data_IF_361661260985
#
_entry.id   IF_361661260985
#
_cell.length_a   1.000
_cell.length_b   1.000
_cell.length_c   1.000
_cell.angle_alpha   90.00
_cell.angle_beta   90.00
_cell.angle_gamma   90.00
#
_symmetry.space_group_name_H-M   'P 1'
#
loop_
_entity.id
_entity.type
_entity.pdbx_description
1 polymer ?
#
# COMPACT_ATOMS: atom_id res chain seq x y z
N UNK A 1 4.58 -9.05 -14.25
CA UNK A 1 4.36 -7.96 -14.46
C UNK A 1 2.57 -7.72 -14.51
N UNK A 2 1.70 -8.36 -14.99
CA UNK A 2 0.25 -7.85 -14.95
C UNK A 2 -0.68 -7.32 -14.03
N UNK A 3 0.38 -7.59 -12.70
CA UNK A 3 -0.19 -7.38 -11.58
C UNK A 3 0.55 -6.10 -11.23
N UNK A 4 1.14 -5.19 -11.70
CA UNK A 4 1.78 -3.60 -11.65
C UNK A 4 1.12 -3.05 -12.62
N UNK A 5 0.13 -3.18 -13.20
CA UNK A 5 -0.69 -2.25 -14.51
C UNK A 5 -2.39 -2.46 -13.79
N UNK A 6 -2.72 -3.07 -12.37
CA UNK A 6 -4.16 -3.47 -12.23
C UNK A 6 -4.40 -1.66 -12.06
N UNK A 7 -5.79 -1.18 -12.03
CA UNK A 7 -6.09 -0.33 -12.05
C UNK A 7 -6.02 0.24 -10.76
N UNK A 8 -5.95 -0.31 -9.95
CA UNK A 8 -6.07 0.11 -8.58
C UNK A 8 -4.98 0.74 -7.71
N UNK A 9 -3.77 -0.03 -8.37
CA UNK A 9 -2.64 0.06 -7.99
C UNK A 9 -1.77 1.50 -8.82
N UNK A 10 -2.89 1.71 -10.05
CA UNK A 10 -2.31 2.72 -10.59
C UNK A 10 -3.09 3.72 -10.31
N UNK A 11 -4.29 4.58 -9.55
CA UNK A 11 -5.02 4.64 -9.29
C UNK A 11 -4.23 5.54 -7.67
N UNK A 12 -3.76 4.93 -6.94
CA UNK A 12 -2.78 4.33 -5.69
C UNK A 12 -1.76 5.17 -5.97
N UNK A 13 -1.00 5.31 -6.84
CA UNK A 13 0.27 5.73 -7.55
C UNK A 13 -0.11 7.34 -7.67
N UNK A 14 -0.93 7.49 -8.64
CA UNK A 14 -1.20 8.83 -9.49
C UNK A 14 -1.58 9.67 -8.61
N UNK A 15 -2.65 9.58 -7.54
CA UNK A 15 -2.67 10.15 -5.60
C UNK A 15 -1.75 10.02 -5.16
N UNK A 16 -0.16 9.22 -5.09
CA UNK A 16 0.32 9.39 -3.92
C UNK A 16 1.52 10.43 -4.93
N UNK A 17 1.61 10.05 -6.25
CA UNK A 17 2.69 11.03 -6.77
C UNK A 17 1.69 12.30 -7.12
N UNK A 18 0.74 12.61 -7.63
CA UNK A 18 -0.16 14.08 -7.23
C UNK A 18 0.15 14.57 -5.76
N UNK A 19 -0.14 13.91 -4.75
CA UNK A 19 -0.17 14.51 -3.90
C UNK A 19 1.46 15.19 -3.48
N UNK A 20 2.31 14.08 -3.58
CA UNK A 20 3.67 14.86 -3.75
C UNK A 20 4.23 16.37 -4.64
N UNK A 21 3.44 16.21 -5.76
CA UNK A 21 3.60 17.22 -6.91
C UNK A 21 2.61 18.74 -6.28
N UNK A 22 1.16 18.40 -5.23
CA UNK A 22 1.17 19.90 -4.92
C UNK A 22 1.67 19.75 -3.49
N UNK A 23 2.12 19.12 -2.87
CA UNK A 23 3.48 19.59 -1.70
C UNK A 23 4.23 20.15 -1.93
N UNK A 24 4.60 20.20 -3.19
CA UNK A 24 6.15 20.74 -4.03
C UNK A 24 5.31 21.90 -4.80
N UNK A 25 4.39 21.86 -4.93
CA UNK A 25 3.53 23.25 -5.14
C UNK A 25 3.44 24.31 -4.35
N UNK A 26 3.65 23.96 -3.30
CA UNK A 26 3.32 24.77 -1.61
C UNK A 26 1.92 24.67 -1.30
N UNK A 27 1.33 23.85 -1.92
CA UNK A 27 -0.57 23.30 -1.53
C UNK A 27 -0.46 22.72 -0.12
N UNK A 28 -0.53 22.75 1.22
CA UNK A 28 0.29 21.97 2.57
C UNK A 28 -1.10 21.85 3.02
N UNK A 29 -2.41 20.71 3.05
CA UNK A 29 -2.94 20.57 4.01
C UNK A 29 -2.61 19.17 4.48
N UNK A 30 -2.06 19.71 5.97
CA UNK A 30 -1.59 18.80 6.74
C UNK A 30 -1.85 17.29 7.01
N UNK A 31 -3.16 17.38 7.49
CA UNK A 31 -3.99 16.38 7.63
C UNK A 31 -4.35 15.37 6.56
N UNK A 32 -5.00 15.96 5.72
CA UNK A 32 -5.30 15.29 4.35
C UNK A 32 -3.52 14.76 4.08
N UNK A 33 -3.04 15.63 3.70
CA UNK A 33 -1.61 14.65 2.72
C UNK A 33 -0.96 13.67 3.70
N UNK A 34 -0.88 14.12 5.13
CA UNK A 34 -0.47 13.34 5.97
C UNK A 34 -0.32 11.71 6.05
N UNK A 35 -2.28 11.60 6.24
CA UNK A 35 -2.94 10.59 6.56
C UNK A 35 -3.37 9.59 5.19
N UNK A 36 -3.30 10.45 4.05
CA UNK A 36 -3.36 9.72 2.53
C UNK A 36 -2.40 9.25 2.27
N UNK A 37 -1.18 9.98 2.49
CA UNK A 37 0.25 8.71 1.93
C UNK A 37 0.16 7.51 2.97
N UNK A 38 0.26 7.83 4.69
CA UNK A 38 0.06 7.01 5.17
C UNK A 38 -0.67 5.56 4.71
N UNK A 39 -2.32 5.94 3.90
CA UNK A 39 -2.95 5.05 3.50
C UNK A 39 -2.66 3.83 2.17
N UNK A 40 -1.80 5.01 1.37
CA UNK A 40 -1.70 4.64 0.06
C UNK A 40 -0.78 3.87 -0.04
N UNK A 41 0.39 3.96 1.07
CA UNK A 41 1.74 3.72 1.19
C UNK A 41 1.53 1.60 1.27
N UNK A 42 0.59 1.02 1.89
CA UNK A 42 0.23 -0.20 2.22
C UNK A 42 -0.55 -0.72 0.56
N UNK A 43 -1.11 -0.29 0.46
CA UNK A 43 -1.66 -1.09 -0.99
C UNK A 43 -0.62 -0.74 -2.26
N UNK A 44 0.16 -0.05 -2.52
CA UNK A 44 1.41 0.23 -2.95
C UNK A 44 2.67 -0.68 -2.63
N UNK A 45 3.17 -1.16 -1.60
CA UNK A 45 3.95 -1.84 -0.92
C UNK A 45 3.39 -2.99 -1.31
N UNK A 46 2.32 -3.88 -0.71
CA UNK A 46 1.71 -4.72 -0.57
C UNK A 46 2.19 -5.58 -2.20
N UNK A 47 1.21 -4.24 -3.05
CA UNK A 47 1.34 -4.82 -4.87
C UNK A 47 2.62 -4.80 -5.12
N UNK A 48 3.85 -4.08 -4.78
CA UNK A 48 5.12 -4.49 -5.25
C UNK A 48 5.85 -5.85 -4.83
N UNK A 49 5.81 -6.38 -3.51
CA UNK A 49 5.97 -7.67 -2.73
C UNK A 49 5.06 -8.50 -3.54
N UNK A 50 3.90 -8.45 -3.75
CA UNK A 50 2.93 -9.78 -4.92
C UNK A 50 3.25 -9.84 -6.19
N UNK A 51 3.90 -8.67 -6.91
CA UNK A 51 4.52 -8.36 -8.22
C UNK A 51 5.76 -8.82 -8.11
N UNK A 52 6.68 -8.94 -7.05
CA UNK A 52 8.04 -9.57 -6.77
C UNK A 52 8.02 -10.94 -6.90
N UNK A 53 6.98 -11.47 -6.08
CA UNK A 53 6.94 -12.75 -5.43
C UNK A 53 6.24 -14.01 -7.19
N UNK A 54 5.16 -13.09 -7.38
CA UNK A 54 4.65 -13.89 -8.74
C UNK A 54 5.90 -13.41 -9.98
N UNK A 55 6.55 -12.53 -9.86
CA UNK A 55 7.93 -12.81 -10.74
C UNK A 55 9.38 -13.77 -10.22
N UNK A 56 9.33 -13.73 -9.42
CA UNK A 56 10.58 -14.78 -8.86
C UNK A 56 9.94 -16.25 -8.49
N UNK A 57 8.71 -16.68 -8.29
CA UNK A 57 7.98 -17.86 -8.55
C UNK A 57 7.82 -18.43 -9.73
N UNK A 58 7.65 -17.48 -10.62
CA UNK A 58 6.68 -17.42 -11.73
C UNK A 58 5.68 -17.85 -12.06
N UNK A 59 4.70 -17.68 -10.55
CA UNK A 59 3.38 -18.15 -10.50
C UNK A 59 2.69 -17.25 -10.52
N UNK A 60 1.97 -16.71 -11.51
CA UNK A 60 0.92 -15.72 -11.85
C UNK A 60 -0.25 -16.08 -10.99
N UNK A 61 -0.65 -17.31 -9.93
CA UNK A 61 -1.82 -17.69 -9.40
C UNK A 61 -1.68 -17.30 -8.43
N UNK A 62 -0.43 -17.17 -7.74
CA UNK A 62 -0.06 -16.62 -6.23
C UNK A 62 -0.78 -15.14 -5.67
N UNK A 63 -0.94 -15.72 -4.74
CA UNK A 63 -2.15 -14.51 -4.16
C UNK A 63 -1.37 -14.53 -2.47
N UNK A 64 -1.11 -13.37 -2.19
CA UNK A 64 -0.56 -12.88 -0.68
C UNK A 64 -1.54 -13.89 0.50
N UNK A 65 -0.65 -14.93 1.29
CA UNK A 65 -1.41 -15.20 2.67
C UNK A 65 -1.81 -14.18 3.37
N UNK A 66 -3.07 -14.03 3.90
CA UNK A 66 -3.67 -12.72 4.81
C UNK A 66 -2.35 -12.48 5.70
N UNK A 67 -1.48 -14.07 6.40
CA UNK A 67 -0.70 -13.60 7.67
C UNK A 67 0.06 -12.39 7.78
N UNK A 68 0.91 -12.81 5.96
CA UNK A 68 1.37 -11.76 5.42
C UNK A 68 1.15 -10.48 5.30
N UNK A 69 -0.23 -10.10 5.12
CA UNK A 69 -0.95 -8.69 5.47
C UNK A 69 -0.88 -8.15 6.53
N UNK A 70 -1.01 -9.42 7.71
CA UNK A 70 -1.35 -8.58 9.02
C UNK A 70 0.23 -8.60 9.69
N UNK A 71 1.05 -9.14 9.44
CA UNK A 71 2.21 -8.72 9.85
C UNK A 71 2.86 -7.86 9.29
N UNK A 72 2.74 -7.48 7.80
CA UNK A 72 3.45 -6.03 7.29
C UNK A 72 2.75 -4.87 7.90
N UNK A 73 1.53 -4.95 8.43
CA UNK A 73 0.65 -3.88 8.96
C UNK A 73 1.22 -3.98 10.42
N UNK A 74 1.12 -4.77 11.41
CA UNK A 74 2.11 -4.80 12.42
C UNK A 74 3.58 -4.31 12.66
N UNK A 75 4.18 -4.54 11.40
CA UNK A 75 6.03 -4.20 11.43
C UNK A 75 5.44 -2.92 10.88
N UNK A 76 4.86 -2.54 10.22
CA UNK A 76 4.70 -1.02 9.79
C UNK A 76 4.17 -0.04 11.45
N UNK A 77 3.17 -0.45 11.98
CA UNK A 77 2.72 -0.09 13.72
C UNK A 77 4.11 0.00 13.75
N UNK A 78 4.95 -0.74 14.53
CA UNK A 78 5.78 -0.80 15.00
C UNK A 78 6.75 0.25 14.63
N UNK A 79 7.06 0.13 13.37
CA UNK A 79 8.14 0.97 12.76
C UNK A 79 7.65 2.70 12.90
N UNK A 80 6.43 2.69 12.81
CA UNK A 80 6.37 4.34 12.88
C UNK A 80 5.45 4.61 14.14
N UNK A 81 4.96 3.77 14.91
CA UNK A 81 4.89 4.20 16.34
C UNK A 81 5.45 4.22 17.42
N UNK A 82 6.62 3.06 17.04
CA UNK A 82 8.25 3.07 17.97
C UNK A 82 9.58 3.59 17.37
N UNK A 83 10.02 3.37 16.65
CA UNK A 83 11.03 3.88 15.94
C UNK A 83 10.96 5.46 15.37
N UNK A 84 9.83 5.53 15.16
CA UNK A 84 9.59 6.86 14.23
C UNK A 84 9.85 8.50 15.58
N UNK A 85 8.95 7.79 16.64
CA UNK A 85 8.73 9.15 17.75
C UNK A 85 10.57 9.76 18.35
N UNK A 86 11.16 9.27 18.45
CA UNK A 86 12.45 9.45 18.42
C UNK A 86 13.23 10.48 17.77
N UNK A 87 12.68 10.32 16.45
CA UNK A 87 13.26 10.74 15.53
C UNK A 87 12.79 12.38 14.96
N UNK A 88 11.01 12.73 15.01
CA UNK A 88 10.19 13.73 14.83
C UNK A 88 9.40 14.01 15.76
N UNK A 89 9.06 15.00 16.84
CA UNK A 89 8.62 15.80 18.23
C UNK A 89 7.15 15.88 17.40
N UNK A 90 6.72 15.27 15.92
CA UNK A 90 5.11 15.84 15.64
C UNK A 90 4.31 14.35 15.30
N UNK A 91 4.68 13.12 15.32
CA UNK A 91 4.52 11.85 15.37
C UNK A 91 3.82 11.57 16.81
N UNK A 92 2.81 12.12 17.30
CA UNK A 92 1.94 11.37 18.32
C UNK A 92 1.26 10.13 18.25
N UNK A 93 1.54 8.86 18.63
CA UNK A 93 1.11 7.77 18.62
C UNK A 93 -0.31 7.44 18.49
N UNK A 94 -0.61 8.24 16.58
CA UNK A 94 -2.32 8.07 16.72
C UNK A 94 -2.65 7.03 16.06
N UNK A 95 -3.83 6.21 16.88
CA UNK A 95 -4.61 5.14 15.80
C UNK A 95 -4.83 5.16 14.84
N UNK A 96 -5.21 6.52 14.55
CA UNK A 96 -5.40 7.00 12.88
C UNK A 96 -4.39 6.15 12.08
N UNK A 97 -2.50 5.96 12.12
CA UNK A 97 -2.39 5.77 11.61
C UNK A 97 -2.10 4.27 10.86
N UNK A 98 -2.68 3.23 12.47
CA UNK A 98 -2.36 2.10 12.51
C UNK A 98 -3.75 1.95 11.63
N UNK A 99 -5.44 2.73 12.04
CA UNK A 99 -6.29 2.22 10.57
C UNK A 99 -6.04 2.48 9.61
N UNK A 100 -5.35 3.85 8.75
CA UNK A 100 -4.88 4.07 7.62
C UNK A 100 -4.03 2.94 7.04
N UNK A 101 -2.95 2.45 7.90
CA UNK A 101 -2.32 1.37 7.37
C UNK A 101 -3.50 0.03 7.20
N UNK A 102 -3.71 -0.19 8.37
CA UNK A 102 -5.19 -1.63 8.13
C UNK A 102 -5.90 -1.27 6.84
N UNK A 103 -6.54 0.15 6.48
CA UNK A 103 -7.51 0.27 5.32
C UNK A 103 -6.76 -0.01 3.98
N UNK A 104 -5.69 0.29 4.05
CA UNK A 104 -4.73 -0.12 2.83
C UNK A 104 -4.39 -1.24 2.49
N UNK A 105 -4.46 -2.18 3.42
CA UNK A 105 -4.00 -3.59 3.48
C UNK A 105 -5.42 -4.15 3.35
N UNK A 106 -6.67 -3.87 3.38
CA UNK A 106 -7.87 -4.15 3.30
C UNK A 106 -8.39 -3.98 1.73
N UNK A 107 -7.66 -2.92 0.99
CA UNK A 107 -7.85 -2.45 -0.12
C UNK A 107 -7.36 -3.38 -1.14
N UNK A 108 -5.85 -3.48 -0.40
CA UNK A 108 -4.85 -4.80 -1.61
C UNK A 108 -6.05 -5.60 -1.38
N UNK A 109 -6.31 -6.51 0.17
CA UNK A 109 -6.89 -7.64 -0.09
C UNK A 109 -7.97 -7.93 -0.66
N UNK A 110 -8.91 -7.01 -0.85
CA UNK A 110 -10.15 -7.07 -1.68
C UNK A 110 -10.18 -6.35 -3.15
N UNK A 111 -8.82 -6.12 -3.70
CA UNK A 111 -8.92 -5.67 -5.06
C UNK A 111 -8.01 -6.45 -5.75
N UNK A 112 -6.43 -6.26 -5.49
CA UNK A 112 -5.51 -6.70 -5.78
C UNK A 112 -5.26 -7.92 -5.73
N UNK A 113 -4.99 -8.69 -4.19
CA UNK A 113 -5.01 -9.78 -3.71
C UNK A 113 -5.37 -11.08 -4.53
N UNK A 114 -6.26 -10.86 -5.90
CA UNK A 114 -6.56 -12.15 -6.40
C UNK A 114 -5.93 -12.67 -7.50
N UNK A 115 -5.77 -14.08 -7.76
CA UNK A 115 -5.82 -14.99 -8.48
C UNK A 115 -5.74 -14.15 -10.09
N UNK A 116 -4.63 -14.21 -10.26
CA UNK A 116 -4.86 -13.36 -11.96
C UNK A 116 -5.10 -15.06 -13.00
N UNK A 117 -6.78 -14.65 -12.98
CA UNK A 117 -6.94 -15.82 -13.90
C UNK A 117 -6.39 -15.37 -15.34
N UNK A 118 -5.52 -16.66 -16.22
CA UNK A 118 -5.54 -16.36 -17.51
C UNK A 118 -6.95 -16.57 -18.19
N UNK A 119 -7.55 -15.45 -18.65
CA UNK A 119 -8.49 -15.19 -19.26
C UNK A 119 -7.68 -16.25 -20.69
N UNK A 120 -8.25 -17.11 -20.68
CA UNK A 120 -8.51 -18.47 -21.89
C UNK A 120 -9.04 -17.64 -23.20
N UNK A 121 -8.70 -16.86 -23.54
CA UNK A 121 -8.83 -16.67 -25.04
C UNK A 121 -9.59 -18.20 -25.61
N UNK A 122 -10.56 -18.79 -25.37
CA UNK A 122 -11.05 -19.55 -25.83
C UNK A 122 -10.85 -19.34 -27.34
N UNK A 123 -10.78 -20.35 -28.07
CA UNK A 123 -10.29 -20.37 -29.61
C UNK A 123 -10.44 -19.44 -30.36
#
# INVERSE_FOLDING_TARGET
>A
MRTLLHPVFLVCVLLFVGNQVLELAGFYFPLLFSYLDDLLAMPIVLTIILAAERSYFQNDKFVLPLAWLVMAVVAFSIFFELLLPPISSKHTADWVDVLAYTLGALVFQFTINKPLSRTSHRC
#
